data_IF_332087397425
#
_entry.id   IF_332087397425
#
_cell.length_a   1.000
_cell.length_b   1.000
_cell.length_c   1.000
_cell.angle_alpha   90.00
_cell.angle_beta   90.00
_cell.angle_gamma   90.00
#
_symmetry.space_group_name_H-M   'P 1'
#
loop_
_entity.id
_entity.type
_entity.pdbx_description
1 polymer ?
#
# COMPACT_ATOMS: atom_id res chain seq x y z
N UNK A 1 -12.57 -22.59 19.99
CA UNK A 1 -12.51 -23.73 19.75
C UNK A 1 -14.03 -23.81 18.34
N UNK A 2 -13.45 -23.48 16.76
CA UNK A 2 -14.60 -23.87 16.15
C UNK A 2 -14.89 -25.12 15.65
N UNK A 3 -16.49 -25.52 15.42
CA UNK A 3 -17.07 -27.19 14.34
C UNK A 3 -17.47 -26.27 13.47
N UNK A 4 -16.85 -27.48 12.81
CA UNK A 4 -17.08 -27.57 11.04
C UNK A 4 -18.92 -27.37 11.29
N UNK A 5 -19.51 -26.19 10.58
CA UNK A 5 -21.17 -26.35 10.40
C UNK A 5 -21.77 -27.10 9.53
N UNK A 6 -21.26 -27.99 8.92
CA UNK A 6 -21.70 -29.17 7.83
C UNK A 6 -21.76 -30.27 8.77
N UNK A 7 -20.60 -30.59 9.74
CA UNK A 7 -20.64 -32.26 10.47
C UNK A 7 -20.27 -32.12 11.69
N UNK A 8 -19.97 -31.15 12.06
CA UNK A 8 -19.82 -30.90 13.86
C UNK A 8 -18.77 -31.13 14.21
N UNK A 9 -17.72 -31.12 13.63
CA UNK A 9 -16.02 -31.83 14.04
C UNK A 9 -15.40 -30.77 14.15
N UNK A 10 -14.23 -30.86 15.68
CA UNK A 10 -13.51 -29.88 15.88
C UNK A 10 -12.90 -29.39 14.31
N UNK A 11 -12.76 -27.90 14.33
CA UNK A 11 -12.00 -27.50 12.85
C UNK A 11 -11.14 -26.59 13.88
N UNK A 12 -10.03 -26.41 12.99
CA UNK A 12 -8.68 -25.30 13.50
C UNK A 12 -9.20 -23.76 12.88
N UNK A 13 -9.17 -22.51 13.64
CA UNK A 13 -8.91 -21.40 12.99
C UNK A 13 -8.12 -21.36 11.44
N UNK A 14 -7.00 -21.88 11.59
CA UNK A 14 -6.41 -22.18 10.43
C UNK A 14 -6.76 -23.39 9.10
N UNK A 15 -7.61 -24.32 9.33
CA UNK A 15 -8.56 -25.14 8.14
C UNK A 15 -9.14 -24.21 7.25
N UNK A 16 -8.85 -23.98 6.05
CA UNK A 16 -9.45 -23.54 5.00
C UNK A 16 -10.39 -24.87 4.46
N UNK A 17 -10.45 -25.80 4.49
CA UNK A 17 -11.17 -27.18 4.44
C UNK A 17 -11.73 -28.27 5.52
N UNK A 18 -12.36 -28.48 5.74
CA UNK A 18 -13.15 -29.60 6.67
C UNK A 18 -12.54 -30.97 6.74
N UNK A 19 -11.07 -31.57 7.26
CA UNK A 19 -10.72 -32.53 6.79
C UNK A 19 -11.28 -34.10 6.89
N UNK A 20 -12.56 -33.60 7.83
CA UNK A 20 -13.40 -35.04 7.80
C UNK A 20 -14.98 -35.03 6.84
N UNK A 21 -15.33 -33.79 6.22
CA UNK A 21 -16.66 -33.84 5.03
C UNK A 21 -15.94 -33.10 4.04
N UNK A 22 -15.13 -32.39 4.16
CA UNK A 22 -14.56 -31.95 2.93
C UNK A 22 -15.04 -30.52 2.35
N UNK A 23 -15.88 -30.01 3.33
CA UNK A 23 -17.03 -28.35 3.32
C UNK A 23 -15.21 -27.47 3.29
N UNK A 24 -15.78 -26.32 2.53
CA UNK A 24 -15.05 -25.16 2.46
C UNK A 24 -15.05 -25.05 4.20
N UNK A 25 -14.30 -23.69 4.49
CA UNK A 25 -14.51 -23.32 5.87
C UNK A 25 -14.07 -22.45 5.54
N UNK A 26 -13.44 -21.75 4.61
CA UNK A 26 -13.03 -20.06 4.30
C UNK A 26 -13.40 -18.94 4.73
N UNK A 27 -11.87 -18.26 5.32
CA UNK A 27 -11.03 -18.17 4.86
C UNK A 27 -10.48 -17.37 6.29
N UNK A 28 -9.21 -17.79 5.75
CA UNK A 28 -7.81 -17.26 7.07
C UNK A 28 -8.32 -15.55 6.16
N UNK A 29 -8.40 -14.35 6.66
CA UNK A 29 -7.45 -13.13 6.67
C UNK A 29 -6.12 -13.63 6.94
N UNK A 30 -5.57 -13.83 5.90
CA UNK A 30 -4.29 -13.13 5.76
C UNK A 30 -3.82 -12.44 5.59
N UNK A 31 -3.73 -12.22 7.04
CA UNK A 31 -2.71 -11.00 7.50
C UNK A 31 -1.74 -11.01 7.03
N UNK A 32 -1.40 -10.85 5.57
CA UNK A 32 0.09 -10.48 5.30
C UNK A 32 0.78 -9.69 6.10
N UNK A 33 1.28 -10.17 7.17
CA UNK A 33 2.70 -9.97 7.70
C UNK A 33 3.28 -9.26 6.36
N UNK A 34 3.20 -8.50 5.67
CA UNK A 34 3.85 -7.83 5.31
C UNK A 34 5.21 -7.32 5.33
N UNK A 35 5.93 -8.44 5.30
CA UNK A 35 7.19 -7.87 5.52
C UNK A 35 8.09 -8.21 3.97
N UNK A 36 7.72 -7.61 3.55
CA UNK A 36 8.22 -7.09 2.41
C UNK A 36 8.85 -5.52 2.30
N UNK A 37 9.47 -4.91 2.28
CA UNK A 37 10.36 -3.45 2.25
C UNK A 37 9.55 -2.46 3.35
N UNK A 38 10.62 -2.16 4.18
CA UNK A 38 11.04 -0.66 5.18
C UNK A 38 12.12 -0.37 4.34
N UNK A 39 11.52 0.17 2.89
CA UNK A 39 11.64 1.21 2.09
C UNK A 39 11.24 1.58 0.85
N UNK A 40 9.87 2.19 1.18
CA UNK A 40 9.35 3.12 -0.08
C UNK A 40 9.29 4.47 0.37
N UNK A 41 10.00 4.94 0.44
CA UNK A 41 10.45 6.43 0.50
C UNK A 41 9.71 7.09 -0.68
N UNK A 42 8.85 7.65 -0.25
CA UNK A 42 8.37 9.12 -0.89
C UNK A 42 7.48 8.44 -2.59
N UNK A 43 6.17 8.55 -2.74
CA UNK A 43 5.09 8.72 -3.74
C UNK A 43 5.63 10.01 -4.29
N UNK A 44 6.71 10.19 -5.56
CA UNK A 44 6.66 10.98 -6.68
C UNK A 44 5.79 12.27 -6.77
N UNK A 45 5.50 13.02 -5.26
CA UNK A 45 5.24 14.01 -5.13
C UNK A 45 5.73 15.62 -5.03
N UNK A 46 7.34 14.75 -4.14
CA UNK A 46 8.37 15.89 -3.80
C UNK A 46 9.31 16.33 -4.63
N UNK A 47 9.32 15.28 -5.59
CA UNK A 47 9.88 15.10 -6.96
C UNK A 47 9.03 16.60 -7.96
N UNK A 48 7.90 16.18 -8.00
CA UNK A 48 7.08 17.38 -8.20
C UNK A 48 7.45 19.02 -7.73
N UNK A 49 7.34 19.07 -6.34
CA UNK A 49 7.75 20.15 -6.12
C UNK A 49 8.86 20.47 -6.01
N UNK A 50 9.63 19.85 -5.61
CA UNK A 50 11.24 19.99 -6.04
C UNK A 50 12.05 20.17 -7.61
N UNK A 51 10.66 20.39 -8.77
CA UNK A 51 11.53 20.43 -10.23
C UNK A 51 10.92 21.69 -10.58
N UNK A 52 8.86 21.61 -10.21
CA UNK A 52 8.19 22.91 -11.14
C UNK A 52 8.52 24.19 -9.99
N UNK A 53 8.69 24.28 -8.77
CA UNK A 53 8.98 25.33 -8.32
C UNK A 53 10.09 25.90 -8.57
N UNK A 54 11.78 25.35 -8.45
CA UNK A 54 12.60 26.44 -9.23
C UNK A 54 12.65 26.50 -10.86
N UNK A 55 11.69 25.73 -11.04
CA UNK A 55 11.49 25.96 -12.69
C UNK A 55 10.78 27.44 -13.00
N UNK A 56 9.03 27.42 -11.82
CA UNK A 56 9.14 28.59 -12.29
C UNK A 56 9.84 29.65 -11.99
N UNK A 57 9.85 30.04 -10.51
CA UNK A 57 11.20 31.13 -10.51
C UNK A 57 11.74 31.36 -10.97
N UNK A 58 13.00 30.60 -11.92
CA UNK A 58 14.06 30.71 -12.46
C UNK A 58 13.23 31.65 -14.08
N UNK A 59 12.11 30.65 -14.66
CA UNK A 59 11.05 31.52 -15.73
C UNK A 59 10.55 33.23 -15.55
N UNK A 60 10.44 33.16 -13.99
CA UNK A 60 9.80 34.29 -13.87
C UNK A 60 11.45 35.04 -13.32
N UNK A 61 12.33 34.66 -12.81
CA UNK A 61 13.38 35.42 -12.86
C UNK A 61 14.27 36.24 -14.15
N UNK A 62 14.43 35.19 -14.93
CA UNK A 62 14.86 35.56 -16.00
C UNK A 62 13.99 36.44 -17.07
N UNK A 63 12.68 36.58 -16.81
CA UNK A 63 11.81 37.71 -17.48
C UNK A 63 11.43 38.74 -17.07
N UNK A 64 12.06 38.73 -15.09
CA UNK A 64 11.87 40.06 -14.85
C UNK A 64 13.41 40.28 -14.14
N UNK A 65 13.88 39.93 -14.35
CA UNK A 65 15.25 40.45 -13.73
C UNK A 65 16.27 41.60 -14.57
N UNK A 66 15.83 41.37 -16.10
CA UNK A 66 16.09 42.24 -17.14
C UNK A 66 15.76 43.47 -17.01
N UNK A 67 14.50 43.42 -16.24
CA UNK A 67 13.66 44.89 -15.89
C UNK A 67 14.06 45.74 -14.97
N UNK A 68 14.71 44.62 -13.67
CA UNK A 68 15.31 45.27 -12.19
C UNK A 68 16.30 46.14 -12.53
N UNK A 69 17.60 45.84 -13.31
CA UNK A 69 19.04 46.53 -13.89
C UNK A 69 18.75 47.18 -14.97
N UNK A 70 17.81 47.62 -15.12
CA UNK A 70 17.64 48.38 -16.42
C UNK A 70 17.08 50.30 -15.38
#
# INVERSE_FOLDING_TARGET
MDRCPSCGIEVSEEQVICVNCGVQLKALKVEKEGESEEEKKSPCWWVFLFILLPMLLIMFGIMFLPGLFA
#
